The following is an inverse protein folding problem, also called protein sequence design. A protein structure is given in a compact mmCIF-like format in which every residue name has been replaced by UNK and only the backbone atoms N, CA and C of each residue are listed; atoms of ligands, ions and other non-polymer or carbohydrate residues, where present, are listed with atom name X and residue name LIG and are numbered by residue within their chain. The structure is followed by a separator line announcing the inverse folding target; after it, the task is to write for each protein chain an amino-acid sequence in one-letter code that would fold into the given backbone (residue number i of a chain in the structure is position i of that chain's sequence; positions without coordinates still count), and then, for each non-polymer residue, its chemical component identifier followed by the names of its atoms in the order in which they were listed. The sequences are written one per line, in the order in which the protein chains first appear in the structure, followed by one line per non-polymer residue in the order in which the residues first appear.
data_IF_636131436606
#
_entry.id   IF_636131436606
#
_cell.length_a   1.000
_cell.length_b   1.000
_cell.length_c   1.000
_cell.angle_alpha   90.00
_cell.angle_beta   90.00
_cell.angle_gamma   90.00
#
_symmetry.space_group_name_H-M   'P 1'
#
loop_
_entity.id
_entity.type
_entity.pdbx_description
1 polymer ?
#
# COMPACT_ATOMS: atom_id res chain seq x y z
N UNK A 1 -12.35 -20.41 6.58
CA UNK A 1 -11.84 -18.99 7.13
C UNK A 1 -11.92 -19.35 8.53
N UNK A 2 -10.50 -19.23 9.03
CA UNK A 2 -10.51 -18.57 10.97
C UNK A 2 -11.40 -17.35 10.84
N UNK A 3 -11.56 -17.00 12.50
CA UNK A 3 -12.39 -15.76 12.65
C UNK A 3 -11.80 -14.29 12.10
N UNK A 4 -10.39 -14.56 12.37
CA UNK A 4 -9.43 -13.40 12.18
C UNK A 4 -9.29 -13.11 10.70
N UNK A 5 -9.79 -14.03 9.89
CA UNK A 5 -9.51 -13.86 8.45
C UNK A 5 -10.82 -13.35 8.24
N UNK A 6 -11.83 -13.82 8.71
CA UNK A 6 -12.97 -12.93 8.46
C UNK A 6 -13.07 -11.28 8.42
N UNK A 7 -12.58 -10.92 9.55
CA UNK A 7 -12.30 -9.82 10.26
C UNK A 7 -11.66 -8.90 9.53
N UNK A 8 -10.49 -9.84 9.20
CA UNK A 8 -9.05 -8.54 8.61
C UNK A 8 -9.96 -8.50 7.19
N UNK A 9 -10.74 -9.02 6.54
CA UNK A 9 -11.39 -9.11 5.41
C UNK A 9 -12.04 -7.92 5.07
N UNK A 10 -13.32 -7.90 6.24
CA UNK A 10 -14.07 -6.81 6.88
C UNK A 10 -14.01 -5.92 6.33
N UNK A 11 -12.51 -5.24 7.70
CA UNK A 11 -11.72 -4.04 7.66
C UNK A 11 -11.10 -4.09 6.52
N UNK A 12 -10.74 -4.22 5.79
CA UNK A 12 -10.07 -4.23 4.45
C UNK A 12 -11.02 -3.69 3.54
N UNK A 13 -12.42 -4.54 3.46
CA UNK A 13 -13.08 -3.50 2.78
C UNK A 13 -14.03 -2.42 3.35
N UNK A 14 -14.22 -2.18 4.30
CA UNK A 14 -14.63 -1.28 4.83
C UNK A 14 -13.21 0.21 4.39
N UNK A 15 -12.48 0.06 4.86
CA UNK A 15 -11.10 0.76 4.04
C UNK A 15 -11.18 1.32 2.90
N UNK A 16 -11.44 -0.11 1.95
CA UNK A 16 -11.37 0.40 0.60
C UNK A 16 -13.04 1.22 0.00
N UNK A 17 -13.77 1.09 1.15
CA UNK A 17 -14.91 2.06 0.98
C UNK A 17 -14.84 3.20 1.68
N UNK A 18 -14.08 3.66 2.45
CA UNK A 18 -14.15 5.02 3.08
C UNK A 18 -12.54 5.33 1.97
N UNK A 19 -12.05 4.70 1.49
CA UNK A 19 -10.99 5.20 0.07
C UNK A 19 -11.57 5.89 -0.46
N UNK A 20 -12.23 5.10 -1.41
CA UNK A 20 -13.32 5.55 -2.11
C UNK A 20 -14.43 6.71 -2.25
N UNK A 21 -14.57 6.62 -1.00
CA UNK A 21 -15.55 8.12 -0.69
C UNK A 21 -14.23 9.11 0.04
N UNK A 22 -13.22 8.90 -0.10
CA UNK A 22 -12.59 10.31 0.42
C UNK A 22 -11.94 10.66 1.66
N UNK A 23 -12.72 9.88 2.24
CA UNK A 23 -12.38 9.69 3.77
C UNK A 23 -10.95 8.97 4.53
N UNK A 24 -10.21 9.54 3.56
CA UNK A 24 -8.56 8.88 4.00
C UNK A 24 -8.09 8.59 5.70
N UNK A 25 -8.22 9.20 6.30
CA UNK A 25 -8.52 8.97 7.45
C UNK A 25 -9.31 8.00 8.22
N UNK A 26 -10.48 7.59 7.88
CA UNK A 26 -11.12 6.64 8.30
C UNK A 26 -10.41 5.63 7.50
N UNK A 27 -10.21 5.00 6.05
CA UNK A 27 -9.79 4.07 5.28
C UNK A 27 -8.24 3.88 6.26
N UNK A 28 -7.19 4.75 6.78
CA UNK A 28 -6.25 4.77 7.70
C UNK A 28 -6.78 3.61 9.05
N UNK A 29 -7.35 4.05 9.57
CA UNK A 29 -8.19 3.16 10.48
C UNK A 29 -8.62 2.22 10.37
N UNK A 30 -9.79 1.78 9.40
CA UNK A 30 -9.55 0.24 9.02
C UNK A 30 -8.45 -0.74 8.66
N UNK A 31 -7.47 0.41 7.83
CA UNK A 31 -6.96 -0.50 7.25
C UNK A 31 -5.83 -0.81 8.42
N UNK A 32 -5.48 -0.20 9.40
CA UNK A 32 -4.90 -0.59 10.81
C UNK A 32 -5.39 -1.46 11.58
N UNK A 33 -7.16 -1.80 11.72
CA UNK A 33 -7.45 -2.98 12.38
C UNK A 33 -7.27 -4.12 11.27
N UNK A 34 -7.43 -3.94 9.81
CA UNK A 34 -6.91 -5.04 9.45
C UNK A 34 -5.39 -6.16 9.35
N UNK A 35 -5.17 -5.01 9.03
CA UNK A 35 -2.43 -5.43 9.58
C UNK A 35 -2.63 -5.66 10.72
N UNK A 36 -3.59 -5.43 11.87
CA UNK A 36 -3.97 -5.99 13.36
C UNK A 36 -3.55 -7.60 13.53
N UNK A 37 -4.89 -7.92 12.34
CA UNK A 37 -4.95 -9.19 12.25
C UNK A 37 -4.37 -9.70 11.08
N UNK A 38 -3.60 -9.55 10.40
CA UNK A 38 -2.84 -9.87 9.30
C UNK A 38 -1.69 -8.82 8.75
N UNK A 39 -0.78 -8.85 9.60
CA UNK A 39 0.10 -7.60 9.52
C UNK A 39 1.42 -8.01 8.14
N UNK A 40 1.31 -9.48 7.29
CA UNK A 40 1.52 -9.61 6.55
C UNK A 40 0.96 -9.43 5.37
N UNK A 41 -0.41 -8.63 5.09
CA UNK A 41 -0.88 -8.42 3.84
C UNK A 41 -0.33 -7.25 3.41
N UNK A 42 0.48 -7.04 1.94
CA UNK A 42 1.06 -6.28 1.63
C UNK A 42 0.20 -5.17 0.56
N UNK A 43 -1.39 -5.68 0.23
CA UNK A 43 -2.24 -5.32 -0.32
C UNK A 43 -2.86 -3.95 0.55
N UNK A 44 -2.38 -4.38 1.97
CA UNK A 44 -3.43 -3.30 2.81
C UNK A 44 -1.98 -2.04 3.18
N UNK A 45 -1.00 -2.93 3.69
CA UNK A 45 0.13 -1.84 3.58
C UNK A 45 -0.17 -0.22 2.55
N UNK A 46 -0.14 -1.52 1.08
CA UNK A 46 0.07 -0.58 0.14
C UNK A 46 -1.06 0.41 0.06
N UNK A 47 -2.53 -0.15 0.57
CA UNK A 47 -3.86 0.84 0.57
C UNK A 47 -3.83 2.17 1.55
N UNK A 48 -2.66 1.61 2.59
CA UNK A 48 -2.97 2.63 3.84
C UNK A 48 -1.88 3.34 3.35
N UNK A 49 -0.80 3.09 2.61
CA UNK A 49 0.01 4.16 2.33
C UNK A 49 -0.41 4.84 0.91
N UNK A 50 -1.15 4.38 0.22
CA UNK A 50 -1.85 5.67 -0.76
C UNK A 50 -2.70 6.54 -0.15
N UNK A 51 -3.06 6.49 1.58
CA UNK A 51 -4.06 7.10 2.12
C UNK A 51 -3.16 8.37 2.87
N UNK A 52 -1.88 7.78 2.93
CA UNK A 52 -1.10 9.06 3.69
C UNK A 52 -0.48 9.60 2.52
N UNK A 53 -0.15 9.44 1.09
CA UNK A 53 0.02 10.31 0.34
C UNK A 53 -1.00 10.98 0.25
N UNK A 54 -2.31 10.49 0.04
CA UNK A 54 -3.69 11.84 -0.20
C UNK A 54 -3.77 12.35 1.03
N UNK A 55 -3.61 12.23 2.39
CA UNK A 55 -3.43 12.74 3.72
C UNK A 55 -2.18 14.34 4.10
N UNK A 56 -1.42 13.74 2.90
CA UNK A 56 -0.19 14.94 2.66
C UNK A 56 1.35 14.60 3.48
N UNK A 57 1.13 13.16 4.08
CA UNK A 57 1.95 12.73 5.07
C UNK A 57 3.00 11.47 4.53
N UNK A 58 3.90 11.73 3.27
CA UNK A 58 4.89 11.02 2.61
C UNK A 58 5.89 10.44 3.69
N UNK A 59 6.18 10.63 4.78
CA UNK A 59 6.87 9.82 5.36
C UNK A 59 6.01 8.33 5.99
N UNK A 60 5.37 8.95 6.35
CA UNK A 60 4.60 7.64 6.58
C UNK A 60 3.45 6.54 5.63
N UNK A 61 3.36 7.46 4.23
CA UNK A 61 3.50 6.40 3.02
C UNK A 61 4.76 5.66 2.80
N UNK A 62 5.85 6.56 2.85
CA UNK A 62 6.99 5.71 2.70
C UNK A 62 7.48 4.44 3.73
N UNK A 63 7.16 4.32 5.02
CA UNK A 63 7.04 3.61 6.05
C UNK A 63 6.26 2.47 5.39
N UNK A 64 4.83 2.69 5.27
CA UNK A 64 3.60 1.51 4.93
C UNK A 64 4.40 1.26 3.37
N UNK A 65 4.70 1.78 2.60
CA UNK A 65 5.72 1.36 1.22
C UNK A 65 6.94 0.12 1.25
N UNK A 66 7.58 0.25 1.96
CA UNK A 66 8.90 -0.52 2.87
C UNK A 66 8.39 -2.11 3.34
N UNK A 67 6.72 -1.56 4.45
CA UNK A 67 6.07 -2.99 4.37
C UNK A 67 6.04 -3.89 3.50
N UNK A 68 5.10 -3.29 2.47
CA UNK A 68 4.57 -3.70 1.94
C UNK A 68 5.49 -4.30 0.81
N UNK A 69 7.07 -3.83 0.80
CA UNK A 69 7.67 -4.01 0.01
C UNK A 69 8.69 -5.23 0.25
N UNK A 70 8.93 -5.15 1.65
CA UNK A 70 9.03 -6.50 2.71
C UNK A 70 8.38 -7.56 2.92
N UNK A 71 6.68 -7.74 2.55
CA UNK A 71 5.81 -8.70 2.96
C UNK A 71 5.17 -8.89 1.42
N UNK A 72 5.31 -8.12 0.54
CA UNK A 72 5.17 -8.94 -0.93
C UNK A 72 5.92 -8.13 -1.74
N UNK A 73 7.36 -8.88 -1.79
CA UNK A 73 8.42 -8.53 -2.59
C UNK A 73 7.94 -8.33 -4.49
N UNK A 74 6.95 -9.02 -4.46
CA UNK A 74 6.06 -9.19 -6.07
C UNK A 74 5.21 -8.19 -6.36
N UNK A 75 4.89 -7.58 -5.61
CA UNK A 75 3.61 -6.69 -5.12
C UNK A 75 3.88 -5.01 -5.96
N UNK A 76 4.04 -5.23 -7.34
CA UNK A 76 4.43 -4.08 -8.00
C UNK A 76 4.22 -2.73 -7.28
N UNK A 77 3.23 -2.25 -6.89
CA UNK A 77 2.49 -1.14 -6.32
C UNK A 77 3.55 -0.93 -4.59
N UNK A 78 4.25 -1.84 -4.05
CA UNK A 78 5.13 -1.50 -3.10
C UNK A 78 6.07 -0.47 -3.68
N UNK A 79 6.94 -0.67 -4.59
CA UNK A 79 7.91 0.31 -5.10
C UNK A 79 7.11 1.61 -5.41
N UNK A 80 6.16 1.14 -6.19
CA UNK A 80 5.18 2.47 -6.68
C UNK A 80 4.89 3.83 -5.53
N UNK A 81 4.33 3.38 -4.44
CA UNK A 81 4.01 3.95 -3.59
C UNK A 81 5.20 4.51 -2.87
N UNK A 82 6.56 4.03 -2.59
CA UNK A 82 7.20 4.56 -2.27
C UNK A 82 8.07 5.58 -3.12
N UNK A 83 8.37 5.39 -4.47
CA UNK A 83 8.66 6.28 -5.30
C UNK A 83 7.43 8.07 -5.29
N UNK A 84 6.37 7.77 -5.11
CA UNK A 84 5.47 8.72 -4.69
C UNK A 84 5.44 9.45 -3.48
N UNK A 85 5.74 8.70 -2.40
CA UNK A 85 6.40 9.03 -1.31
C UNK A 85 7.33 10.36 -1.64
N UNK A 86 8.77 9.61 -2.05
CA UNK A 86 9.84 10.50 -2.34
C UNK A 86 10.07 11.55 -3.35
N UNK A 87 9.18 11.44 -4.13
CA UNK A 87 8.57 12.39 -4.90
C UNK A 87 7.65 13.91 -4.02
N UNK A 88 6.84 13.44 -3.21
CA UNK A 88 6.24 14.11 -2.36
C UNK A 88 7.29 14.90 -1.60
N UNK A 89 8.35 14.19 -1.32
CA UNK A 89 9.54 14.93 -0.35
C UNK A 89 10.51 15.20 -1.36
N UNK A 90 10.28 15.57 -2.69
CA UNK A 90 11.29 16.54 -3.02
C UNK A 90 12.57 15.58 -3.06
N UNK A 91 12.19 14.12 -3.17
CA UNK A 91 14.04 13.30 -3.13
C UNK A 91 13.64 12.69 -4.22
N UNK A 92 13.72 12.67 -5.78
CA UNK A 92 13.62 12.34 -7.27
C UNK A 92 14.54 11.16 -7.02
N UNK A 93 15.69 11.21 -6.57
CA UNK A 93 17.32 10.84 -6.73
C UNK A 93 16.98 9.48 -6.06
N UNK A 94 15.55 9.30 -4.76
CA UNK A 94 15.03 7.71 -4.25
C UNK A 94 14.40 6.92 -4.98
N UNK A 95 13.65 8.30 -5.79
CA UNK A 95 12.40 7.89 -6.04
C UNK A 95 12.89 7.28 -7.79
N UNK A 96 13.41 7.81 -8.60
CA UNK A 96 13.82 7.07 -9.77
C UNK A 96 14.40 5.31 -10.07
N UNK A 97 14.94 4.71 -9.09
CA UNK A 97 15.37 3.44 -8.82
C UNK A 97 14.40 2.42 -8.80
N UNK A 98 12.88 3.21 -7.59
CA UNK A 98 11.53 2.54 -7.07
C UNK A 98 11.04 2.28 -8.41
N UNK A 99 10.47 3.44 -9.06
CA UNK A 99 10.26 3.59 -10.53
C UNK A 99 10.41 2.23 -11.23
N UNK A 100 11.53 2.65 -11.74
CA UNK A 100 12.05 1.94 -12.89
C UNK A 100 11.63 -0.07 -12.27
N UNK A 101 12.29 -0.10 -10.95
CA UNK A 101 12.03 -1.16 -10.58
C UNK A 101 10.53 -1.86 -10.35
N UNK A 102 9.07 -0.82 -10.02
CA UNK A 102 7.89 -0.95 -10.53
C UNK A 102 7.71 -0.78 -12.28
N UNK A 103 8.16 -0.90 -13.35
CA UNK A 103 7.59 -0.80 -14.42
C UNK A 103 7.78 -2.10 -14.78
N UNK A 104 9.26 -2.47 -14.38
CA UNK A 104 10.20 -4.43 -14.84
C UNK A 104 8.93 -5.08 -14.39
N UNK A 105 8.50 -5.04 -12.58
CA UNK A 105 7.19 -5.61 -12.47
C UNK A 105 5.91 -5.43 -12.81
N UNK A 106 5.68 -4.40 -13.40
CA UNK A 106 4.29 -4.17 -13.65
C UNK A 106 4.26 -5.14 -15.45
N UNK A 107 5.43 -5.22 -15.98
CA UNK A 107 5.42 -5.45 -17.12
C UNK A 107 5.53 -7.40 -17.26
N UNK A 108 6.20 -7.82 -16.19
CA UNK A 108 6.33 -9.67 -16.13
C UNK A 108 4.71 -9.97 -16.09
N UNK A 109 4.22 -11.00 -17.34
CA UNK A 109 2.78 -11.29 -17.20
C UNK A 109 2.59 -12.35 -16.23
N UNK A 110 3.37 -12.78 -15.14
CA UNK A 110 3.07 -13.22 -14.14
C UNK A 110 2.62 -12.25 -13.08
N UNK A 111 3.12 -11.21 -13.10
CA UNK A 111 2.61 -10.48 -11.85
C UNK A 111 1.25 -9.87 -12.27
N UNK A 112 1.42 -9.71 -13.82
CA UNK A 112 -0.55 -8.19 -14.22
C UNK A 112 -1.48 -9.60 -13.84
N UNK A 113 -1.04 -11.01 -13.56
CA UNK A 113 -2.81 -11.17 -13.20
C UNK A 113 -3.48 -11.06 -12.11
N UNK A 114 -2.77 -10.27 -10.82
CA UNK A 114 -3.32 -10.19 -9.98
C UNK A 114 -3.87 -8.58 -9.64
N UNK A 115 -4.65 -7.60 -11.00
CA UNK A 115 -4.79 -6.58 -11.17
C UNK A 115 -5.89 -6.61 -11.38
#
# INVERSE_FOLDING_TARGET
MSKGEHLQQTHREQGNAAFTKGEYMLAVEWFTQSLRESPEDPIVWSNRSACWLRLGYPHRAAGDAHRCMETGPSWFKGPMRAALAYLEMGAPARAAPLLRRALEAAEDPAVRRDL
#
